data_IF_078138165222
#
_entry.id   IF_078138165222
#
_cell.length_a   1.000
_cell.length_b   1.000
_cell.length_c   1.000
_cell.angle_alpha   90.00
_cell.angle_beta   90.00
_cell.angle_gamma   90.00
#
_symmetry.space_group_name_H-M   'P 1'
#
loop_
_entity.id
_entity.type
_entity.pdbx_description
1 polymer ?
#
# COMPACT_ATOMS: atom_id res chain seq x y z
N UNK A 1 25.77 -14.68 -12.33
CA UNK A 1 25.65 -13.01 -11.92
C UNK A 1 24.49 -13.01 -11.12
N UNK A 2 24.38 -13.05 -9.74
CA UNK A 2 23.36 -12.74 -8.63
C UNK A 2 22.19 -12.19 -8.37
N UNK A 3 21.06 -12.38 -9.21
CA UNK A 3 20.14 -11.05 -9.53
C UNK A 3 19.42 -11.24 -7.70
N UNK A 4 18.71 -10.63 -7.11
CA UNK A 4 18.11 -10.56 -5.33
C UNK A 4 16.76 -10.05 -5.87
N UNK A 5 15.81 -10.22 -5.49
CA UNK A 5 14.35 -9.89 -5.37
C UNK A 5 14.28 -9.12 -3.95
N UNK A 6 14.23 -7.55 -3.87
CA UNK A 6 13.70 -7.20 -2.96
C UNK A 6 12.41 -7.07 -2.63
N UNK A 7 11.69 -7.11 -1.35
CA UNK A 7 10.19 -6.40 -1.21
C UNK A 7 10.33 -6.00 -0.20
N UNK A 8 9.76 -4.78 -0.33
CA UNK A 8 9.59 -3.59 0.92
C UNK A 8 8.34 -2.74 1.02
N UNK A 9 7.87 -2.71 2.24
CA UNK A 9 6.61 -1.27 2.26
C UNK A 9 7.42 -0.39 2.52
N UNK A 10 5.69 0.53 1.70
CA UNK A 10 5.97 2.02 1.90
C UNK A 10 4.62 2.86 2.20
N UNK A 11 4.69 3.39 3.88
CA UNK A 11 3.42 4.12 3.98
C UNK A 11 3.63 5.20 3.33
N UNK A 12 2.12 5.71 2.87
CA UNK A 12 1.29 6.81 2.48
C UNK A 12 0.54 7.12 3.34
N UNK A 13 0.59 8.68 4.16
CA UNK A 13 -0.27 9.70 4.46
C UNK A 13 -1.82 10.10 3.47
N UNK A 14 -2.89 9.80 3.74
CA UNK A 14 -3.71 10.00 3.17
C UNK A 14 -4.78 10.87 4.22
N UNK A 15 -5.52 11.98 3.78
CA UNK A 15 -7.15 12.43 4.28
C UNK A 15 -8.08 11.70 3.88
N UNK A 16 -9.31 11.68 4.88
CA UNK A 16 -10.37 10.66 4.03
C UNK A 16 -10.46 9.21 4.53
N UNK A 17 -11.55 8.75 3.51
CA UNK A 17 -11.99 7.32 3.19
C UNK A 17 -12.37 6.69 2.02
N UNK A 18 -12.07 7.63 1.13
CA UNK A 18 -12.23 7.25 -0.39
C UNK A 18 -11.13 6.44 -0.89
N UNK A 19 -9.96 6.66 -0.85
CA UNK A 19 -9.04 5.85 -1.52
C UNK A 19 -8.83 4.20 -1.16
N UNK A 20 -8.86 3.28 -2.21
CA UNK A 20 -8.43 2.04 -1.71
C UNK A 20 -7.65 1.30 -0.61
N UNK A 21 -7.77 0.79 0.35
CA UNK A 21 -6.89 0.18 1.11
C UNK A 21 -6.66 1.57 2.31
N UNK A 22 -7.33 2.87 2.04
CA UNK A 22 -7.16 4.12 3.52
C UNK A 22 -7.46 3.20 4.82
N UNK A 23 -6.72 3.41 5.69
CA UNK A 23 -7.08 3.02 7.06
C UNK A 23 -5.93 3.27 8.16
N UNK A 24 -6.06 3.72 9.17
CA UNK A 24 -5.40 3.67 10.29
C UNK A 24 -4.43 2.85 10.81
N UNK A 25 -3.13 2.76 10.10
CA UNK A 25 -1.74 1.36 10.06
C UNK A 25 -0.84 2.14 10.23
N UNK A 26 0.08 1.14 10.48
CA UNK A 26 1.78 1.84 10.51
C UNK A 26 1.93 1.92 9.68
N UNK A 27 2.43 2.93 9.30
CA UNK A 27 2.84 3.81 8.03
C UNK A 27 5.07 4.14 8.53
N UNK A 28 5.20 2.74 7.63
CA UNK A 28 7.06 2.67 8.31
C UNK A 28 7.23 3.88 7.94
N UNK A 29 7.12 4.50 6.60
CA UNK A 29 8.26 5.80 6.53
C UNK A 29 8.28 7.37 6.98
N UNK A 30 6.63 6.78 7.86
CA UNK A 30 6.35 8.20 9.22
C UNK A 30 6.70 7.63 10.32
N UNK A 31 6.94 6.27 10.64
CA UNK A 31 7.04 5.98 12.12
C UNK A 31 6.18 5.95 12.97
N UNK A 32 5.13 6.26 12.31
CA UNK A 32 3.77 5.90 13.26
C UNK A 32 2.78 5.25 12.48
N UNK A 33 1.57 4.87 13.50
CA UNK A 33 0.34 4.83 13.23
C UNK A 33 -0.40 5.87 12.74
N UNK A 34 -0.96 6.41 11.47
CA UNK A 34 -1.67 7.05 11.37
C UNK A 34 -2.87 7.17 10.20
N UNK A 35 -3.37 7.41 9.29
CA UNK A 35 -4.10 7.16 8.64
C UNK A 35 -3.48 7.66 7.31
N UNK A 36 -3.69 6.71 6.51
CA UNK A 36 -2.88 6.16 5.62
C UNK A 36 -3.03 4.82 4.50
N UNK A 37 -2.57 4.66 3.34
CA UNK A 37 -2.60 3.81 2.61
C UNK A 37 -0.50 2.99 3.02
N UNK A 38 -0.41 1.61 2.73
CA UNK A 38 0.41 0.71 2.77
C UNK A 38 0.42 0.17 1.15
N UNK A 39 1.48 0.44 0.60
CA UNK A 39 1.96 -0.38 -0.65
C UNK A 39 3.63 -1.46 -0.40
N UNK A 40 2.93 -2.66 -1.02
CA UNK A 40 4.15 -3.62 -0.35
C UNK A 40 4.95 -3.52 -2.28
N UNK A 41 6.19 -3.34 -2.79
CA UNK A 41 7.05 -3.04 -3.75
C UNK A 41 7.54 -3.89 -3.98
N UNK A 42 8.22 -4.61 -5.18
CA UNK A 42 9.03 -5.39 -5.69
C UNK A 42 10.03 -4.85 -6.61
N UNK A 43 11.20 -5.37 -6.08
CA UNK A 43 12.24 -4.56 -7.24
C UNK A 43 13.07 -5.91 -7.36
N UNK A 44 13.84 -5.85 -8.99
CA UNK A 44 14.61 -6.54 -9.07
C UNK A 44 16.33 -6.12 -8.81
N UNK A 45 17.21 -6.45 -7.98
CA UNK A 45 18.17 -5.65 -7.95
C UNK A 45 19.40 -6.80 -8.56
N UNK A 46 20.40 -5.85 -8.95
CA UNK A 46 22.23 -6.74 -9.57
C UNK A 46 23.11 -5.78 -9.18
N UNK A 47 23.54 -5.72 -8.56
CA UNK A 47 24.98 -4.95 -8.05
C UNK A 47 24.25 -3.65 -7.83
N UNK A 48 24.45 -2.52 -8.65
CA UNK A 48 24.17 -0.93 -8.29
C UNK A 48 22.79 -1.02 -9.44
N UNK A 49 22.16 -1.60 -9.66
CA UNK A 49 20.75 -1.70 -10.54
C UNK A 49 20.25 -2.16 -9.33
N UNK A 50 18.81 -1.22 -9.74
CA UNK A 50 17.29 -2.06 -9.40
C UNK A 50 16.42 -1.42 -10.29
N UNK A 51 15.56 -2.29 -10.25
CA UNK A 51 14.28 -1.85 -10.81
C UNK A 51 12.83 -2.38 -10.37
N UNK A 52 12.03 -1.10 -10.47
CA UNK A 52 10.66 -1.99 -9.36
C UNK A 52 9.94 -2.94 -10.97
N UNK A 53 9.55 -3.44 -10.32
CA UNK A 53 8.53 -4.83 -11.43
C UNK A 53 7.52 -5.15 -10.54
N UNK A 54 6.87 -4.95 -9.48
CA UNK A 54 5.56 -4.71 -9.20
C UNK A 54 5.11 -3.99 -7.77
N UNK A 55 4.09 -3.84 -8.15
CA UNK A 55 3.17 -2.64 -6.28
C UNK A 55 2.41 -2.85 -6.24
N UNK A 56 1.90 -3.74 -5.22
CA UNK A 56 0.42 -3.81 -4.56
C UNK A 56 -0.11 -2.68 -3.24
N UNK A 57 -1.18 -2.52 -3.44
CA UNK A 57 -2.00 -2.24 -1.64
C UNK A 57 -1.84 -3.28 -0.76
N UNK A 58 -1.14 -3.11 0.72
CA UNK A 58 -1.86 -3.85 1.95
C UNK A 58 -3.33 -3.38 1.99
N UNK A 59 -4.24 -4.53 1.91
CA UNK A 59 -5.60 -4.31 2.42
C UNK A 59 -6.14 -4.74 3.43
N UNK A 60 -6.20 -3.89 4.38
CA UNK A 60 -6.57 -4.10 6.00
C UNK A 60 -7.85 -4.91 6.04
N UNK A 61 -8.05 -5.80 7.17
CA UNK A 61 -9.25 -6.42 6.80
C UNK A 61 -10.52 -5.43 7.00
N UNK A 62 -10.57 -4.17 7.46
CA UNK A 62 -11.50 -3.29 7.24
C UNK A 62 -12.10 -3.30 6.12
N UNK A 63 -11.25 -3.08 4.80
CA UNK A 63 -11.62 -2.89 3.77
C UNK A 63 -12.13 -4.35 3.21
N UNK A 64 -11.40 -5.25 3.09
CA UNK A 64 -12.18 -6.55 2.36
C UNK A 64 -13.51 -6.76 3.06
N UNK A 65 -14.00 -7.00 4.88
CA UNK A 65 -15.10 -7.09 5.23
C UNK A 65 -15.90 -6.01 4.78
N UNK A 66 -15.84 -4.99 3.99
CA UNK A 66 -17.38 -4.39 3.58
C UNK A 66 -17.02 -4.24 1.74
N UNK A 67 -18.33 -5.39 1.84
CA UNK A 67 -18.47 -5.39 0.40
C UNK A 67 -19.04 -4.42 -0.77
N UNK A 68 -19.32 -2.73 -0.11
CA UNK A 68 -19.30 -2.11 -0.59
C UNK A 68 -17.77 -1.14 -0.98
N UNK A 69 -17.05 -1.20 -0.43
CA UNK A 69 -15.80 -0.93 -0.53
C UNK A 69 -14.90 -2.07 -1.89
N UNK A 70 -15.55 -3.13 -1.69
CA UNK A 70 -15.04 -3.85 -2.45
C UNK A 70 -15.14 -3.94 -4.15
N UNK A 71 -16.79 -3.13 -4.55
CA UNK A 71 -17.09 -2.73 -5.58
C UNK A 71 -17.04 -2.09 -6.63
N UNK A 72 -16.04 -1.15 -6.34
CA UNK A 72 -15.53 -0.30 -6.94
C UNK A 72 -16.22 0.81 -6.82
N UNK A 73 -17.54 1.11 -6.45
CA UNK A 73 -18.37 2.11 -6.45
C UNK A 73 -18.50 2.43 -4.90
N UNK A 74 -17.34 2.99 -4.42
CA UNK A 74 -17.12 3.83 -3.25
C UNK A 74 -18.20 5.40 -3.83
N UNK A 75 -18.98 5.29 -3.41
CA UNK A 75 -20.12 6.23 -3.40
C UNK A 75 -19.30 7.60 -2.95
N UNK A 76 -19.50 8.68 -3.55
CA UNK A 76 -19.47 10.26 -3.05
C UNK A 76 -20.46 10.16 -1.77
N UNK A 77 -19.73 9.89 -0.80
CA UNK A 77 -20.00 10.69 0.36
C UNK A 77 -19.55 11.74 0.63
N UNK A 78 -19.76 13.20 -0.27
CA UNK A 78 -20.30 14.40 0.51
C UNK A 78 -21.61 14.41 0.72
#
# INVERSE_FOLDING_TARGET
CDACLLIDESGFAKQGRGSVGVSRQWLGRLGKVDNGQVAVFGALANGQYAVPIDARLYLPEEWTDDPKRCDGKTGNVL
#
